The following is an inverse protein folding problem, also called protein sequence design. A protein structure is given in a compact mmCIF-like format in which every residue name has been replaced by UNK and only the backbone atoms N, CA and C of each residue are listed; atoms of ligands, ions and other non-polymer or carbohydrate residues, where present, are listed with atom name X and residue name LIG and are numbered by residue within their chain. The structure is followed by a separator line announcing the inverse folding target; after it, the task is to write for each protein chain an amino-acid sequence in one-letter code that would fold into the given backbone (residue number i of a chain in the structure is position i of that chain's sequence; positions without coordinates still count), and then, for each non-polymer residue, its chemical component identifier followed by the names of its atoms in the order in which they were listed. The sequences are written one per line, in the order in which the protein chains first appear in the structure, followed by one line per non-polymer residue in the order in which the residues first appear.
data_IF_372743885516
#
_entry.id   IF_372743885516
#
_cell.length_a   1.000
_cell.length_b   1.000
_cell.length_c   1.000
_cell.angle_alpha   90.00
_cell.angle_beta   90.00
_cell.angle_gamma   90.00
#
_symmetry.space_group_name_H-M   'P 1'
#
loop_
_entity.id
_entity.type
_entity.pdbx_description
1 polymer ?
#
# COMPACT_ATOMS: atom_id res chain seq x y z
N UNK A 1 -5.44 -7.84 4.91
CA UNK A 1 -4.59 -8.28 3.95
C UNK A 1 -3.08 -8.67 3.64
N UNK A 2 -2.94 -9.78 2.53
CA UNK A 2 -1.44 -9.96 3.25
C UNK A 2 -0.43 -9.08 2.26
N UNK A 3 0.50 -9.13 1.95
CA UNK A 3 2.05 -8.81 1.86
C UNK A 3 1.53 -8.51 -0.17
N UNK A 4 0.99 -9.76 -0.20
CA UNK A 4 1.04 -9.44 -1.66
C UNK A 4 -0.20 -8.69 -2.20
N UNK A 5 -0.99 -8.89 -1.74
CA UNK A 5 -2.25 -7.41 -2.39
C UNK A 5 -1.90 -6.71 -1.78
N UNK A 6 -1.53 -5.89 -0.63
CA UNK A 6 -0.60 -5.13 -0.80
C UNK A 6 0.16 -4.20 -2.33
N UNK A 7 0.99 -5.43 -2.49
CA UNK A 7 2.24 -4.69 -3.14
C UNK A 7 0.76 -4.83 -4.88
N UNK A 8 0.09 -5.68 -4.88
CA UNK A 8 -1.05 -5.34 -5.69
C UNK A 8 -1.88 -3.93 -6.04
N UNK A 9 -2.26 -3.91 -5.16
CA UNK A 9 -3.11 -2.45 -4.68
C UNK A 9 -1.81 -1.12 -4.93
N UNK A 10 -0.55 -1.71 -4.48
CA UNK A 10 0.43 -0.24 -4.99
C UNK A 10 0.68 -0.25 -6.31
N UNK A 11 1.08 -1.59 -7.25
CA UNK A 11 1.07 -1.21 -8.45
C UNK A 11 -0.26 -1.26 -9.58
N UNK A 12 -1.28 -1.30 -8.97
CA UNK A 12 -2.65 -0.92 -9.70
C UNK A 12 -3.10 -0.11 -9.77
N UNK A 13 -2.13 0.95 -8.61
CA UNK A 13 -2.60 2.55 -8.60
C UNK A 13 -1.59 3.59 -9.15
N UNK A 14 -0.52 2.70 -8.58
CA UNK A 14 1.17 3.94 -9.09
C UNK A 14 2.04 3.26 -10.17
N UNK A 15 1.56 1.77 -10.19
CA UNK A 15 2.82 1.12 -11.17
C UNK A 15 3.65 -0.23 -10.71
N UNK A 16 4.05 -0.67 -11.20
CA UNK A 16 4.91 -2.13 -10.61
C UNK A 16 6.43 -0.94 -10.58
N UNK A 17 6.98 -0.10 -11.22
CA UNK A 17 8.05 0.57 -11.33
C UNK A 17 7.93 1.76 -9.68
N UNK A 18 7.02 2.61 -10.30
CA UNK A 18 6.93 3.55 -8.97
C UNK A 18 6.27 3.19 -7.43
N UNK A 19 6.18 2.13 -7.62
CA UNK A 19 5.21 1.44 -6.50
C UNK A 19 6.24 1.49 -5.11
N UNK A 20 7.19 0.65 -5.87
CA UNK A 20 8.48 0.37 -4.86
C UNK A 20 9.20 1.29 -4.34
N UNK A 21 9.23 2.61 -5.40
CA UNK A 21 10.14 3.48 -4.96
C UNK A 21 9.33 4.25 -3.81
N UNK A 22 7.87 4.67 -4.21
CA UNK A 22 6.85 5.08 -3.07
C UNK A 22 6.77 4.57 -1.77
N UNK A 23 7.19 2.94 -1.73
CA UNK A 23 7.57 2.55 -0.50
C UNK A 23 8.32 2.66 0.21
N UNK A 24 9.16 2.87 -0.30
CA UNK A 24 10.49 3.16 0.25
C UNK A 24 11.02 4.62 0.25
N UNK A 25 10.11 5.37 -0.38
CA UNK A 25 10.91 6.91 0.12
C UNK A 25 9.42 7.96 0.74
N UNK A 26 8.41 7.57 0.73
CA UNK A 26 7.02 7.92 0.89
C UNK A 26 7.17 7.88 2.61
N UNK A 27 7.87 9.11 3.48
CA UNK A 27 7.06 9.10 4.83
C UNK A 27 6.02 8.78 5.46
N UNK A 28 5.04 8.33 5.97
CA UNK A 28 4.13 8.41 6.74
C UNK A 28 3.66 8.77 7.58
N UNK A 29 2.99 9.56 7.72
CA UNK A 29 2.59 10.55 9.37
C UNK A 29 1.86 9.83 10.09
N UNK A 30 1.16 9.11 9.04
CA UNK A 30 -0.38 7.71 9.92
C UNK A 30 0.69 6.70 10.31
N UNK A 31 2.07 6.28 10.43
CA UNK A 31 3.05 5.49 10.41
C UNK A 31 3.90 5.79 11.59
N UNK A 32 3.94 7.21 12.15
CA UNK A 32 4.65 7.41 12.80
C UNK A 32 5.83 7.98 12.84
N UNK A 33 5.67 8.88 11.19
CA UNK A 33 7.08 9.21 10.40
C UNK A 33 8.09 7.99 9.84
N UNK A 34 7.75 6.87 9.56
CA UNK A 34 8.18 6.12 9.03
C UNK A 34 7.86 6.04 7.21
N UNK A 35 8.88 4.97 6.77
CA UNK A 35 8.58 4.64 5.27
C UNK A 35 7.82 3.69 5.34
N UNK A 36 6.63 2.98 4.40
CA UNK A 36 5.74 1.82 4.31
C UNK A 36 6.45 0.79 4.40
N UNK A 37 7.82 0.79 4.09
CA UNK A 37 9.07 -0.50 4.16
C UNK A 37 9.19 -0.16 5.21
N UNK A 38 9.89 1.03 6.16
CA UNK A 38 10.57 0.57 7.40
C UNK A 38 9.01 0.07 8.69
N UNK A 39 7.86 0.78 7.95
CA UNK A 39 6.79 0.40 8.63
C UNK A 39 6.24 -0.76 8.94
N UNK A 40 6.00 -1.45 7.19
CA UNK A 40 5.73 -2.84 7.37
C UNK A 40 7.33 -3.74 8.05
N UNK A 41 8.16 -3.34 8.61
CA UNK A 41 9.27 -4.04 9.04
C UNK A 41 9.26 -3.93 10.33
N UNK A 42 8.45 -3.21 10.66
CA UNK A 42 8.30 -2.46 12.46
C UNK A 42 6.72 -3.37 12.70
N UNK A 43 6.44 -4.39 11.80
CA UNK A 43 5.20 -5.36 12.17
C UNK A 43 3.78 -4.65 12.08
N UNK A 44 3.91 -3.50 11.27
CA UNK A 44 2.67 -2.43 11.15
C UNK A 44 1.79 -3.46 10.08
N UNK A 45 0.35 -3.95 10.19
CA UNK A 45 -0.22 -4.50 8.93
C UNK A 45 -0.08 -3.83 7.92
N UNK A 46 -0.15 -4.48 6.46
CA UNK A 46 0.02 -4.09 5.38
C UNK A 46 -1.43 -3.35 4.79
N UNK A 47 -2.41 -3.47 5.89
CA UNK A 47 -3.90 -2.97 5.97
C UNK A 47 -3.60 -1.20 5.86
N UNK A 48 -2.67 -1.12 7.45
CA UNK A 48 -3.13 -0.04 7.86
C UNK A 48 -1.89 0.98 7.10
N UNK A 49 -0.96 0.55 6.15
CA UNK A 49 0.75 0.78 5.33
C UNK A 49 -0.09 1.59 4.64
N UNK A 50 -1.28 0.48 3.82
CA UNK A 50 -1.98 0.90 2.66
C UNK A 50 -2.89 1.86 2.67
N UNK A 51 -3.43 2.16 4.03
CA UNK A 51 -4.38 3.20 3.99
C UNK A 51 -4.02 4.56 4.45
N UNK A 52 -2.80 4.71 4.83
CA UNK A 52 -1.72 6.04 5.32
C UNK A 52 -1.74 6.17 4.10
N UNK A 53 -1.04 5.20 3.07
CA UNK A 53 -0.47 5.72 1.76
C UNK A 53 -1.64 6.63 1.18
N UNK A 54 -3.21 5.83 1.16
CA UNK A 54 -3.67 6.65 0.21
C UNK A 54 -4.20 7.42 1.11
N UNK A 55 -4.33 8.01 2.19
CA UNK A 55 -4.52 9.12 2.53
C UNK A 55 -3.41 10.21 2.81
N UNK A 56 -2.06 9.51 2.41
CA UNK A 56 -1.28 11.21 1.91
C UNK A 56 -1.31 11.42 0.61
N UNK A 57 -1.62 10.20 -0.41
CA UNK A 57 -1.50 10.43 -1.64
C UNK A 57 -3.09 10.82 -2.57
N UNK A 58 -4.03 11.09 -1.45
CA UNK A 58 -5.31 11.14 -1.91
C UNK A 58 -6.33 10.32 -2.80
N UNK A 59 -5.86 9.09 -2.60
CA UNK A 59 -6.58 7.97 -3.21
C UNK A 59 -7.90 7.84 -3.07
N UNK A 60 -9.04 8.00 -3.79
CA UNK A 60 -10.10 7.65 -3.40
C UNK A 60 -10.67 6.45 -3.07
N UNK A 61 -11.86 6.48 -1.69
CA UNK A 61 -12.23 5.57 -1.02
C UNK A 61 -12.42 4.19 -2.06
N UNK A 62 -13.23 4.70 -3.22
CA UNK A 62 -13.95 3.90 -4.69
C UNK A 62 -12.45 2.85 -5.65
N UNK A 63 -11.47 3.69 -4.70
CA UNK A 63 -9.75 2.54 -5.46
C UNK A 63 -9.19 2.18 -4.83
N UNK A 64 -9.53 2.13 -3.53
CA UNK A 64 -8.84 1.56 -2.19
C UNK A 64 -8.63 -0.25 -1.84
N UNK A 65 -9.55 -0.75 -2.59
CA UNK A 65 -9.96 -1.87 -2.55
C UNK A 65 -9.35 -2.62 -3.88
N UNK A 66 -8.83 -1.83 -4.62
CA UNK A 66 -7.94 -2.21 -6.24
C UNK A 66 -9.67 -2.50 -6.88
N UNK A 67 -9.20 -3.05 -8.24
CA UNK A 67 -10.16 -3.72 -8.94
C UNK A 67 -10.32 -5.36 -8.52
N UNK A 68 -12.03 -5.69 -8.75
CA UNK A 68 -12.28 -6.80 -7.83
C UNK A 68 -11.88 -7.65 -9.17
N UNK A 69 -10.59 -8.28 -8.46
CA UNK A 69 -10.02 -9.63 -9.19
C UNK A 69 -10.16 -10.68 -8.31
N UNK A 70 -11.04 -11.37 -9.04
CA UNK A 70 -11.65 -12.43 -8.61
C UNK A 70 -10.43 -13.34 -7.77
N UNK A 71 -10.37 -13.83 -6.62
CA UNK A 71 -9.15 -14.69 -6.42
C UNK A 71 -9.17 -16.06 -6.92
N UNK A 72 -7.80 -15.82 -7.94
CA UNK A 72 -7.14 -17.03 -8.57
C UNK A 72 -7.49 -18.42 -7.49
N UNK A 73 -8.40 -18.84 -7.94
CA UNK A 73 -8.03 -19.93 -6.87
C UNK A 73 -7.20 -21.16 -7.63
N UNK A 74 -6.53 -21.71 -6.91
CA UNK A 74 -6.12 -22.87 -7.43
C UNK A 74 -6.97 -24.12 -6.87
#
# INVERSE_FOLDING_TARGET
MRISDYWRLMDDEFGAGYSRVLSSTLVLAGAGGRTADQALAAGMSPRQVWLAICDVQDVPPERRLGRDVKPLRD
#
